data_IF_755740492976
#
_entry.id   IF_755740492976
#
_cell.length_a   1.000
_cell.length_b   1.000
_cell.length_c   1.000
_cell.angle_alpha   90.00
_cell.angle_beta   90.00
_cell.angle_gamma   90.00
#
_symmetry.space_group_name_H-M   'P 1'
#
loop_
_entity.id
_entity.type
_entity.pdbx_description
1 polymer ?
#
# COMPACT_ATOMS: atom_id res chain seq x y z
N UNK A 1 23.05 -92.43 0.55
CA UNK A 1 23.25 -91.06 -0.27
C UNK A 1 22.58 -89.83 -0.74
N UNK A 2 22.49 -88.99 -0.18
CA UNK A 2 23.39 -88.04 -0.78
C UNK A 2 22.49 -87.14 -2.10
N UNK A 3 21.92 -86.21 -1.84
CA UNK A 3 21.61 -84.85 -2.36
C UNK A 3 20.90 -85.27 -4.00
N UNK A 4 20.25 -84.42 -4.37
CA UNK A 4 19.63 -82.65 -4.63
C UNK A 4 18.33 -82.51 -4.49
N UNK A 5 17.98 -81.28 -3.62
CA UNK A 5 16.98 -80.58 -3.71
C UNK A 5 17.30 -79.81 -4.74
N UNK A 6 16.46 -79.98 -6.00
CA UNK A 6 16.28 -78.98 -6.93
C UNK A 6 14.74 -77.94 -6.61
N UNK A 7 14.50 -77.33 -6.22
CA UNK A 7 13.66 -76.43 -5.99
C UNK A 7 13.10 -75.45 -7.06
N UNK A 8 12.66 -75.85 -7.70
CA UNK A 8 11.51 -75.33 -8.86
C UNK A 8 11.16 -73.95 -8.07
N UNK A 9 11.38 -72.98 -7.94
CA UNK A 9 10.99 -71.84 -7.50
C UNK A 9 10.40 -70.72 -9.01
N UNK A 10 9.18 -71.66 -8.98
CA UNK A 10 8.47 -71.00 -9.90
C UNK A 10 7.92 -69.55 -9.58
N UNK A 11 8.97 -68.47 -10.25
CA UNK A 11 8.61 -66.97 -10.05
C UNK A 11 7.17 -66.94 -10.69
N UNK A 12 6.05 -66.75 -10.08
CA UNK A 12 5.12 -66.00 -10.95
C UNK A 12 5.43 -64.48 -11.01
N UNK A 13 6.09 -63.68 -11.49
CA UNK A 13 6.09 -62.47 -12.00
C UNK A 13 4.87 -62.28 -12.39
N UNK A 14 3.83 -61.85 -11.30
CA UNK A 14 2.80 -60.86 -12.08
C UNK A 14 3.65 -59.65 -12.56
N UNK A 15 3.38 -59.36 -13.87
CA UNK A 15 3.66 -58.31 -14.08
C UNK A 15 2.89 -57.43 -13.61
N UNK A 16 3.03 -56.52 -12.58
CA UNK A 16 2.52 -55.41 -11.88
C UNK A 16 2.73 -54.37 -12.66
N UNK A 17 1.39 -54.13 -13.25
CA UNK A 17 0.94 -53.03 -14.19
C UNK A 17 1.44 -52.12 -14.11
N UNK A 18 2.97 -51.21 -13.99
CA UNK A 18 3.54 -50.03 -14.11
C UNK A 18 1.48 -49.36 -14.17
N UNK A 19 1.34 -49.12 -13.01
CA UNK A 19 0.30 -47.88 -12.28
C UNK A 19 1.28 -46.68 -12.76
N UNK A 20 1.38 -46.33 -14.40
CA UNK A 20 1.99 -45.05 -14.50
C UNK A 20 1.13 -43.61 -14.23
N UNK A 21 1.45 -43.42 -12.89
CA UNK A 21 0.28 -42.39 -12.53
C UNK A 21 -0.20 -41.28 -13.52
N UNK A 22 -0.97 -41.13 -13.51
CA UNK A 22 -1.89 -40.62 -15.09
C UNK A 22 -1.21 -39.19 -14.96
N UNK A 23 -0.67 -38.94 -15.98
CA UNK A 23 0.12 -37.55 -16.32
C UNK A 23 -0.70 -36.33 -16.03
N UNK A 24 -0.28 -35.47 -15.01
CA UNK A 24 -1.03 -34.67 -14.90
C UNK A 24 -0.54 -33.23 -15.89
N UNK A 25 -2.39 -33.31 -16.47
CA UNK A 25 -1.97 -32.06 -17.30
C UNK A 25 -2.08 -31.10 -16.70
N UNK A 26 -0.42 -29.95 -17.21
CA UNK A 26 -0.83 -28.95 -16.96
C UNK A 26 -1.43 -27.94 -18.09
N UNK A 27 -2.56 -27.20 -17.85
CA UNK A 27 -3.02 -26.32 -18.78
C UNK A 27 -3.23 -25.25 -18.02
N UNK A 28 -2.21 -24.09 -18.66
CA UNK A 28 -1.80 -22.59 -18.42
C UNK A 28 -3.05 -21.71 -19.58
N UNK A 29 -4.10 -21.21 -18.57
CA UNK A 29 -5.09 -20.22 -19.03
C UNK A 29 -4.95 -19.26 -18.76
N UNK A 30 -5.95 -17.81 -19.23
CA UNK A 30 -5.75 -16.55 -18.53
C UNK A 30 -5.00 -16.05 -18.09
N UNK A 31 -4.14 -14.71 -18.23
CA UNK A 31 -3.52 -13.64 -17.72
C UNK A 31 -4.37 -12.68 -17.73
N UNK A 32 -4.90 -12.17 -16.42
CA UNK A 32 -5.24 -11.00 -16.15
C UNK A 32 -4.92 -10.04 -15.65
N UNK A 33 -5.27 -8.73 -15.97
CA UNK A 33 -4.57 -7.65 -15.16
C UNK A 33 -4.16 -7.19 -16.50
N UNK A 34 -3.64 -7.32 -17.41
CA UNK A 34 -3.04 -6.62 -18.77
C UNK A 34 -2.19 -5.62 -19.17
N UNK A 35 -1.35 -5.40 -18.74
CA UNK A 35 -0.03 -4.54 -18.11
C UNK A 35 -0.29 -4.03 -19.57
N UNK A 36 0.18 -2.84 -19.17
CA UNK A 36 0.97 -1.41 -20.33
C UNK A 36 2.37 -1.50 -19.61
N UNK A 37 2.94 -2.35 -20.15
CA UNK A 37 4.67 -1.89 -19.72
C UNK A 37 5.36 -0.86 -20.61
N UNK A 38 5.63 -0.18 -19.63
CA UNK A 38 6.53 1.28 -19.97
C UNK A 38 7.79 0.19 -20.27
N UNK A 39 8.31 0.99 -22.38
CA UNK A 39 9.47 0.63 -22.00
C UNK A 39 10.79 1.93 -21.97
N UNK A 40 11.83 1.45 -21.89
CA UNK A 40 12.79 2.23 -22.05
C UNK A 40 13.40 2.70 -23.32
N UNK A 41 13.31 4.25 -23.05
CA UNK A 41 13.30 4.96 -24.68
C UNK A 41 14.58 4.77 -24.91
N UNK A 42 15.50 4.87 -24.24
CA UNK A 42 17.29 4.91 -24.81
C UNK A 42 17.42 3.38 -24.45
N UNK A 43 17.47 2.24 -24.66
CA UNK A 43 18.06 1.09 -24.70
C UNK A 43 19.29 0.50 -24.67
N UNK A 44 19.98 1.10 -24.86
CA UNK A 44 21.33 1.41 -25.35
C UNK A 44 21.95 2.32 -23.92
N UNK A 45 21.28 2.86 -23.44
CA UNK A 45 21.63 3.56 -22.22
C UNK A 45 22.26 2.81 -21.22
N UNK A 46 23.37 3.24 -20.75
CA UNK A 46 24.45 2.35 -19.65
C UNK A 46 25.06 2.81 -19.12
N UNK A 47 26.08 2.17 -18.15
CA UNK A 47 26.77 3.28 -17.14
C UNK A 47 27.87 4.09 -17.58
N UNK A 48 28.70 3.68 -18.85
CA UNK A 48 29.62 4.58 -19.63
C UNK A 48 29.23 5.08 -20.41
N UNK A 49 27.87 5.58 -20.75
CA UNK A 49 26.86 6.61 -21.02
C UNK A 49 26.50 7.78 -20.32
N UNK A 50 26.17 6.97 -19.28
CA UNK A 50 25.59 7.67 -18.25
C UNK A 50 25.76 9.36 -17.82
N UNK A 51 25.21 10.39 -17.69
CA UNK A 51 25.51 10.92 -16.95
C UNK A 51 26.08 10.71 -15.58
N UNK A 52 26.85 11.40 -15.36
CA UNK A 52 27.43 11.70 -13.53
C UNK A 52 26.46 12.53 -13.25
N UNK A 53 26.05 13.65 -13.60
CA UNK A 53 25.28 14.45 -13.02
C UNK A 53 23.83 14.76 -14.30
N UNK A 54 22.76 15.29 -13.63
CA UNK A 54 21.53 15.37 -14.36
C UNK A 54 21.53 16.97 -14.64
N UNK A 55 21.26 17.64 -15.39
CA UNK A 55 20.73 19.14 -15.55
C UNK A 55 19.19 19.32 -15.36
N UNK A 56 18.97 19.94 -16.52
CA UNK A 56 17.45 20.79 -16.17
C UNK A 56 16.37 19.60 -17.11
N UNK A 57 15.77 18.86 -16.33
CA UNK A 57 14.39 17.68 -17.42
C UNK A 57 13.16 18.20 -16.90
N UNK A 58 12.49 18.06 -18.24
CA UNK A 58 11.21 18.13 -18.21
C UNK A 58 10.74 16.58 -17.63
N UNK A 59 9.30 17.21 -16.92
CA UNK A 59 9.01 15.78 -16.13
C UNK A 59 7.54 16.56 -16.42
N UNK A 60 6.66 15.29 -16.42
CA UNK A 60 5.00 15.17 -16.82
C UNK A 60 4.35 14.67 -15.16
N UNK A 61 3.17 14.96 -14.80
CA UNK A 61 2.51 14.83 -14.07
C UNK A 61 1.13 15.10 -14.10
N UNK A 62 0.04 14.86 -13.36
CA UNK A 62 -1.62 15.41 -13.22
C UNK A 62 -1.69 16.32 -12.51
N UNK A 63 -2.62 16.67 -12.62
CA UNK A 63 -2.79 18.44 -11.51
C UNK A 63 -4.08 18.14 -11.72
N UNK A 64 -5.65 17.62 -10.63
CA UNK A 64 -6.70 18.17 -11.05
C UNK A 64 -7.26 17.83 -12.21
N UNK A 65 -6.99 16.04 -12.50
CA UNK A 65 -6.74 15.43 -13.72
C UNK A 65 -6.78 16.02 -14.92
N UNK A 66 -6.04 17.14 -15.02
CA UNK A 66 -5.45 17.64 -16.38
C UNK A 66 -3.40 17.25 -16.01
N UNK A 67 -3.39 17.04 -17.37
CA UNK A 67 -1.80 16.77 -17.43
C UNK A 67 -1.13 18.45 -17.47
N UNK A 68 0.16 18.23 -16.74
CA UNK A 68 1.04 19.24 -16.38
C UNK A 68 2.73 18.86 -16.99
N UNK A 69 2.89 19.70 -16.94
CA UNK A 69 5.12 19.69 -17.32
C UNK A 69 5.57 20.85 -16.85
N UNK A 70 6.52 20.39 -15.85
CA UNK A 70 7.02 21.30 -15.48
C UNK A 70 8.81 20.96 -15.82
N UNK A 71 9.79 21.88 -16.10
CA UNK A 71 11.45 22.06 -15.91
C UNK A 71 11.67 21.97 -14.34
N UNK A 72 12.88 20.79 -14.38
CA UNK A 72 12.72 20.73 -12.71
C UNK A 72 14.15 20.18 -12.91
N UNK A 73 14.67 20.72 -12.00
CA UNK A 73 16.27 21.62 -11.34
C UNK A 73 16.84 19.64 -10.56
N UNK A 74 17.42 18.76 -11.29
CA UNK A 74 17.55 17.50 -11.17
C UNK A 74 19.76 17.30 -10.76
N UNK A 75 20.22 19.33 -10.59
CA UNK A 75 21.54 19.18 -10.58
C UNK A 75 21.63 18.30 -9.76
N UNK A 76 21.03 17.73 -8.61
CA UNK A 76 21.94 16.91 -7.09
C UNK A 76 21.58 15.56 -7.48
N UNK A 77 21.26 15.39 -8.76
CA UNK A 77 20.97 13.92 -8.76
C UNK A 77 21.96 13.34 -9.88
N UNK A 78 22.45 12.07 -9.84
CA UNK A 78 23.55 11.20 -10.64
C UNK A 78 22.36 10.53 -11.55
N UNK A 79 23.19 10.41 -13.06
CA UNK A 79 22.17 9.44 -14.25
C UNK A 79 23.12 7.77 -13.69
N UNK A 80 23.96 7.52 -13.01
CA UNK A 80 24.88 6.60 -13.16
C UNK A 80 24.96 6.00 -11.77
N UNK A 81 24.02 5.01 -11.24
CA UNK A 81 22.16 4.85 -11.86
C UNK A 81 21.89 5.91 -11.29
N UNK A 82 20.74 6.45 -11.68
CA UNK A 82 19.94 7.22 -11.35
C UNK A 82 19.39 7.26 -9.95
N UNK A 83 19.83 8.21 -9.40
CA UNK A 83 19.65 8.01 -7.88
C UNK A 83 19.87 9.91 -7.22
N UNK A 84 19.11 9.90 -5.83
CA UNK A 84 19.15 11.47 -5.54
C UNK A 84 19.48 11.53 -4.01
N UNK A 85 19.57 12.82 -3.59
CA UNK A 85 19.36 12.67 -2.49
C UNK A 85 19.04 11.63 -1.43
N UNK A 86 17.85 11.57 -1.37
CA UNK A 86 16.85 10.61 -0.51
C UNK A 86 16.65 9.13 -1.61
N UNK A 87 16.75 9.04 -2.62
CA UNK A 87 16.40 7.71 -3.45
C UNK A 87 17.86 7.80 -3.92
N UNK A 88 17.95 6.26 -3.03
CA UNK A 88 19.22 5.90 -3.50
C UNK A 88 19.61 5.38 -4.75
N UNK A 89 18.58 4.11 -5.22
CA UNK A 89 18.50 3.73 -6.71
C UNK A 89 17.45 3.93 -7.43
N UNK A 90 17.50 4.20 -8.16
CA UNK A 90 16.04 3.85 -9.48
C UNK A 90 16.26 2.67 -10.65
N UNK A 91 15.50 1.70 -9.96
CA UNK A 91 14.90 0.38 -10.76
C UNK A 91 14.48 0.16 -11.81
N UNK A 92 14.47 -0.37 -12.84
CA UNK A 92 13.26 -1.09 -13.47
C UNK A 92 13.09 -2.76 -13.53
N UNK A 93 11.81 -3.04 -14.12
CA UNK A 93 11.52 -4.14 -14.76
C UNK A 93 11.68 -5.36 -14.01
N UNK A 94 11.87 -5.28 -12.65
CA UNK A 94 11.43 -6.33 -11.78
C UNK A 94 10.33 -6.86 -12.03
N UNK A 95 10.41 -8.41 -11.64
CA UNK A 95 9.31 -9.26 -11.93
C UNK A 95 9.81 -10.14 -10.45
N UNK A 96 8.44 -10.04 -9.59
CA UNK A 96 7.95 -11.13 -8.57
C UNK A 96 6.81 -11.84 -8.70
N UNK A 97 6.99 -13.41 -8.48
CA UNK A 97 5.56 -13.93 -8.05
C UNK A 97 5.81 -14.80 -6.69
N UNK A 98 4.04 -14.47 -6.59
CA UNK A 98 3.69 -15.19 -6.00
C UNK A 98 2.73 -16.64 -6.17
N UNK A 99 3.30 -17.37 -5.60
CA UNK A 99 2.87 -18.89 -6.30
C UNK A 99 1.93 -19.11 -4.73
N UNK A 100 0.50 -19.64 -4.55
CA UNK A 100 -0.35 -19.99 -4.43
C UNK A 100 -1.27 -21.10 -4.69
N UNK A 101 -1.61 -21.60 -3.75
CA UNK A 101 -2.11 -23.22 -4.63
C UNK A 101 -3.70 -23.03 -2.98
N UNK A 102 -5.16 -23.49 -3.98
CA UNK A 102 -5.73 -23.78 -3.29
C UNK A 102 -6.21 -25.65 -2.92
N UNK A 103 -6.23 -24.95 -1.58
CA UNK A 103 -6.86 -26.45 -0.97
C UNK A 103 -8.16 -26.47 -0.98
N UNK A 104 -8.74 -27.72 -1.35
CA UNK A 104 -9.98 -28.06 -1.76
C UNK A 104 -10.94 -28.50 0.01
N UNK A 105 -10.12 -29.44 0.40
CA UNK A 105 -10.45 -29.95 2.03
C UNK A 105 -10.59 -28.77 2.75
N UNK A 106 -9.85 -27.99 2.90
CA UNK A 106 -10.24 -26.82 3.86
C UNK A 106 -10.68 -25.85 3.03
N UNK A 107 -11.17 -25.43 1.68
CA UNK A 107 -11.57 -24.25 0.85
C UNK A 107 -10.20 -23.13 1.35
N UNK A 108 -9.67 -23.26 1.43
CA UNK A 108 -8.38 -21.97 1.66
C UNK A 108 -7.09 -21.70 0.45
N UNK A 109 -6.97 -20.49 0.41
CA UNK A 109 -5.79 -20.49 -0.62
C UNK A 109 -4.46 -20.39 0.06
N UNK A 110 -3.34 -21.07 0.18
CA UNK A 110 -1.95 -21.78 0.66
C UNK A 110 -1.44 -20.87 -0.23
N UNK A 111 -0.38 -20.00 0.67
CA UNK A 111 1.04 -19.20 0.18
C UNK A 111 1.70 -20.49 0.16
N UNK A 112 2.56 -21.01 -1.15
CA UNK A 112 3.24 -21.85 -1.79
C UNK A 112 4.73 -21.37 -1.41
N UNK A 113 4.73 -20.39 -2.89
CA UNK A 113 6.31 -19.91 -2.72
C UNK A 113 6.40 -18.41 -3.26
N UNK A 114 6.62 -17.17 -2.68
CA UNK A 114 7.13 -15.90 -2.85
C UNK A 114 8.47 -15.86 -3.36
N UNK A 115 8.71 -15.19 -4.39
CA UNK A 115 10.16 -15.42 -5.21
C UNK A 115 10.03 -14.58 -6.01
N UNK A 116 11.47 -13.36 -6.29
CA UNK A 116 12.06 -12.51 -7.11
C UNK A 116 12.25 -13.46 -8.28
N UNK A 117 11.71 -13.71 -9.64
CA UNK A 117 12.17 -14.31 -10.59
C UNK A 117 13.10 -13.55 -11.57
N UNK A 118 12.87 -11.65 -11.81
CA UNK A 118 13.70 -10.89 -12.42
C UNK A 118 14.41 -9.95 -11.20
N UNK A 119 15.71 -10.16 -11.18
CA UNK A 119 15.92 -8.67 -10.52
C UNK A 119 15.69 -7.30 -11.16
N UNK A 120 15.38 -6.55 -10.34
CA UNK A 120 15.44 -4.98 -11.00
C UNK A 120 16.86 -4.69 -11.61
N UNK A 121 16.69 -3.96 -12.94
CA UNK A 121 18.24 -3.63 -13.60
C UNK A 121 18.29 -1.87 -13.15
N UNK A 122 19.25 -1.30 -13.19
CA UNK A 122 19.72 -0.02 -12.24
C UNK A 122 19.04 0.99 -14.14
N UNK A 123 17.92 1.80 -13.72
CA UNK A 123 18.06 3.08 -14.47
C UNK A 123 18.88 3.76 -14.70
N UNK A 124 19.51 4.21 -15.91
CA UNK A 124 20.33 4.78 -16.49
C UNK A 124 19.80 6.21 -16.92
N UNK A 125 20.37 7.38 -16.98
CA UNK A 125 19.78 8.74 -17.83
C UNK A 125 21.39 9.43 -18.47
N UNK A 126 21.37 8.91 -19.83
CA UNK A 126 22.54 9.46 -20.73
C UNK A 126 22.27 10.42 -21.51
N UNK A 127 21.40 11.56 -21.46
CA UNK A 127 20.68 12.70 -22.29
C UNK A 127 20.86 13.67 -21.09
N UNK A 128 21.29 15.26 -21.18
CA UNK A 128 21.70 16.35 -20.61
C UNK A 128 20.22 17.27 -20.55
N UNK A 129 19.48 17.31 -21.94
CA UNK A 129 18.88 18.39 -23.11
C UNK A 129 17.47 17.59 -23.18
N UNK A 130 17.57 16.28 -23.14
CA UNK A 130 15.91 15.90 -23.78
C UNK A 130 14.94 15.76 -22.94
N UNK A 131 13.59 15.77 -23.09
CA UNK A 131 12.81 15.81 -22.66
C UNK A 131 12.27 13.85 -23.35
N UNK A 132 12.62 13.22 -22.13
CA UNK A 132 12.31 11.65 -22.71
C UNK A 132 10.98 11.61 -22.61
N UNK A 133 10.46 10.68 -23.85
CA UNK A 133 8.97 10.61 -24.04
C UNK A 133 8.14 10.26 -22.98
N UNK A 134 7.15 10.76 -23.04
CA UNK A 134 6.05 10.83 -21.52
C UNK A 134 5.82 9.25 -21.55
N UNK A 135 5.50 8.21 -22.09
CA UNK A 135 5.63 7.23 -21.29
C UNK A 135 6.70 6.31 -21.57
N UNK A 136 7.57 6.61 -21.66
CA UNK A 136 9.21 5.87 -21.14
C UNK A 136 9.49 5.70 -19.68
N UNK A 137 9.89 4.76 -19.50
CA UNK A 137 10.64 4.45 -18.06
C UNK A 137 11.23 5.58 -17.40
N UNK A 138 12.04 6.04 -18.00
CA UNK A 138 12.69 7.49 -18.08
C UNK A 138 12.46 8.95 -17.29
N UNK A 139 11.06 9.37 -18.24
CA UNK A 139 10.12 9.97 -18.15
C UNK A 139 9.28 9.58 -16.87
N UNK A 140 8.65 8.14 -16.44
CA UNK A 140 7.98 7.76 -15.41
C UNK A 140 9.01 7.89 -13.52
N UNK A 141 10.04 7.66 -14.63
CA UNK A 141 11.41 7.39 -13.03
C UNK A 141 11.68 9.07 -12.34
N UNK A 142 11.38 9.89 -12.98
CA UNK A 142 11.98 11.81 -13.11
C UNK A 142 10.14 12.52 -12.81
N UNK A 143 9.27 11.69 -12.92
CA UNK A 143 7.81 12.20 -12.52
C UNK A 143 7.78 11.48 -10.86
N UNK A 144 8.17 10.49 -10.68
CA UNK A 144 8.11 10.03 -9.10
C UNK A 144 9.30 11.00 -8.37
N UNK A 145 10.81 10.86 -8.85
CA UNK A 145 11.38 11.92 -8.25
C UNK A 145 11.44 13.13 -7.76
N UNK A 146 10.06 14.00 -9.24
CA UNK A 146 10.18 14.85 -8.20
C UNK A 146 9.09 14.80 -7.34
N UNK A 147 7.94 14.13 -7.29
CA UNK A 147 7.23 14.13 -6.15
C UNK A 147 7.78 13.59 -5.25
N UNK A 148 8.61 12.44 -5.03
CA UNK A 148 9.39 12.35 -3.75
C UNK A 148 10.77 13.71 -3.36
N UNK A 149 11.20 14.37 -3.82
CA UNK A 149 11.81 15.94 -3.31
C UNK A 149 11.24 16.40 -2.89
N UNK A 150 10.12 16.63 -2.91
CA UNK A 150 9.21 18.08 -3.00
C UNK A 150 8.85 17.23 -1.18
N UNK A 151 8.32 16.00 -1.31
CA UNK A 151 7.89 15.53 0.06
C UNK A 151 9.13 15.25 0.88
N UNK A 152 10.23 14.71 1.22
CA UNK A 152 11.56 14.81 1.25
C UNK A 152 11.82 16.20 1.82
N UNK A 153 11.91 16.96 0.79
CA UNK A 153 12.04 18.29 1.44
C UNK A 153 11.29 19.17 2.44
N UNK A 154 9.88 19.17 2.28
CA UNK A 154 8.71 18.98 3.43
C UNK A 154 9.38 18.52 4.82
N UNK A 155 9.24 17.27 4.67
CA UNK A 155 9.69 16.74 5.92
C UNK A 155 10.72 17.00 6.49
N UNK A 156 12.28 17.34 5.99
CA UNK A 156 13.19 18.35 6.58
C UNK A 156 13.01 19.52 6.78
N UNK A 157 12.35 20.10 6.33
CA UNK A 157 12.23 21.44 6.63
C UNK A 157 11.24 21.36 7.60
N UNK A 158 10.08 20.59 7.88
CA UNK A 158 8.97 20.68 9.05
C UNK A 158 9.61 19.81 10.01
N UNK A 159 10.86 18.79 10.45
CA UNK A 159 11.37 18.14 10.97
C UNK A 159 12.13 18.45 11.69
N UNK A 160 13.49 19.27 10.96
CA UNK A 160 14.75 18.95 11.52
C UNK A 160 15.56 18.07 11.32
N UNK A 161 14.70 17.05 11.18
CA UNK A 161 15.01 15.54 11.19
C UNK A 161 15.84 14.84 9.71
N UNK A 162 17.60 15.04 9.73
CA UNK A 162 17.58 14.37 8.10
C UNK A 162 18.49 12.90 8.26
N UNK A 163 17.83 12.40 9.42
CA UNK A 163 18.02 10.37 9.51
C UNK A 163 17.01 9.90 9.10
N UNK A 164 16.07 10.44 8.03
CA UNK A 164 15.40 9.50 7.25
C UNK A 164 16.27 8.65 6.50
N UNK A 165 16.02 7.18 6.67
CA UNK A 165 16.65 6.39 5.74
C UNK A 165 16.26 6.37 4.21
N UNK A 166 17.37 6.66 3.41
CA UNK A 166 17.09 6.27 2.09
C UNK A 166 16.25 5.32 1.35
N UNK A 167 15.44 5.14 0.25
CA UNK A 167 14.58 4.37 -0.30
C UNK A 167 15.46 3.94 -1.69
N UNK A 168 14.78 2.88 -2.15
CA UNK A 168 14.89 2.59 -3.52
C UNK A 168 13.49 2.40 -4.28
N UNK A 169 13.79 3.02 -5.83
CA UNK A 169 12.43 3.10 -6.49
C UNK A 169 12.67 2.21 -7.61
N UNK A 170 11.33 1.38 -7.41
CA UNK A 170 11.06 0.54 -8.75
C UNK A 170 10.10 0.83 -9.62
N UNK A 171 10.38 1.23 -10.62
CA UNK A 171 9.42 1.89 -11.85
C UNK A 171 9.26 0.64 -12.63
N UNK A 172 7.42 0.19 -12.97
CA UNK A 172 7.09 -0.66 -13.87
C UNK A 172 7.53 -2.07 -13.22
N UNK A 173 7.84 -2.43 -11.44
CA UNK A 173 7.50 -3.75 -11.23
C UNK A 173 6.46 -4.40 -11.88
N UNK A 174 7.06 -5.76 -12.28
CA UNK A 174 5.71 -6.84 -11.89
C UNK A 174 5.77 -7.66 -11.22
N UNK A 175 4.78 -7.31 -10.29
CA UNK A 175 4.04 -8.42 -9.22
C UNK A 175 2.92 -9.26 -9.70
N UNK A 176 3.19 -10.69 -10.19
CA UNK A 176 2.53 -11.57 -10.92
C UNK A 176 1.86 -12.50 -9.23
N UNK A 177 0.60 -12.98 -9.67
CA UNK A 177 0.31 -14.00 -8.38
C UNK A 177 -0.30 -15.12 -9.49
N UNK A 178 0.55 -16.02 -9.29
CA UNK A 178 -0.10 -17.62 -9.37
C UNK A 178 -0.91 -18.89 -8.62
N UNK A 179 -2.12 -18.71 -9.17
CA UNK A 179 -2.83 -19.41 -8.34
C UNK A 179 -2.93 -21.40 -8.99
N UNK A 180 -2.71 -22.00 -8.28
CA UNK A 180 -2.65 -23.07 -8.53
C UNK A 180 -3.60 -24.02 -8.16
N UNK A 181 -4.74 -24.38 -8.84
CA UNK A 181 -6.57 -25.28 -8.04
C UNK A 181 -6.21 -26.22 -8.94
N UNK A 182 -6.90 -27.39 -8.47
CA UNK A 182 -6.97 -28.60 -8.84
C UNK A 182 -8.69 -28.73 -9.52
N UNK A 183 -9.17 -29.30 -10.62
CA UNK A 183 -10.13 -28.94 -10.97
C UNK A 183 -10.59 -30.97 -11.33
N UNK A 184 -10.14 -31.58 -11.50
CA UNK A 184 -9.96 -33.47 -11.14
C UNK A 184 -8.98 -33.80 -11.06
N UNK A 185 -8.87 -35.44 -10.92
CA UNK A 185 -7.78 -35.88 -10.46
C UNK A 185 -6.30 -35.83 -11.39
N UNK A 186 -6.87 -35.80 -12.52
CA UNK A 186 -5.41 -35.22 -13.67
C UNK A 186 -5.22 -34.46 -14.05
N UNK A 187 -5.78 -32.84 -13.54
CA UNK A 187 -5.65 -31.37 -13.99
C UNK A 187 -5.65 -30.60 -13.09
N UNK A 188 -4.05 -29.50 -13.10
CA UNK A 188 -3.71 -28.94 -12.11
C UNK A 188 -4.05 -27.61 -13.17
N UNK A 189 -4.85 -26.87 -12.96
CA UNK A 189 -4.82 -25.30 -13.21
C UNK A 189 -3.80 -24.16 -12.78
N UNK A 190 -3.24 -23.36 -13.68
CA UNK A 190 -2.31 -22.34 -12.91
C UNK A 190 -3.26 -21.02 -13.86
N UNK A 191 -3.53 -20.58 -13.09
CA UNK A 191 -4.14 -18.63 -13.15
C UNK A 191 -2.83 -17.98 -12.97
N UNK A 192 -2.88 -16.52 -13.84
CA UNK A 192 -2.01 -16.19 -13.55
C UNK A 192 -2.51 -14.68 -13.45
N UNK A 193 -2.26 -13.38 -12.52
CA UNK A 193 -2.57 -12.25 -12.88
C UNK A 193 -1.09 -11.11 -12.35
N UNK A 194 -0.90 -9.91 -13.39
CA UNK A 194 -0.21 -9.26 -12.41
C UNK A 194 -1.31 -8.02 -12.18
N UNK A 195 -0.43 -7.57 -10.83
CA UNK A 195 -0.93 -6.55 -9.96
C UNK A 195 -0.82 -5.05 -10.74
N UNK A 196 -1.84 -4.32 -11.41
CA UNK A 196 -1.80 -3.10 -12.16
C UNK A 196 -2.45 -2.00 -11.88
N UNK A 197 -2.39 -0.82 -11.95
CA UNK A 197 -2.97 0.25 -11.53
C UNK A 197 -2.46 0.84 -9.69
N UNK A 198 -1.77 0.62 -9.55
CA UNK A 198 -1.20 0.77 -8.08
C UNK A 198 0.47 0.85 -7.87
N UNK A 199 0.32 1.60 -6.44
CA UNK A 199 1.69 1.76 -5.75
C UNK A 199 2.04 1.12 -4.50
N UNK A 200 3.15 1.02 -4.16
CA UNK A 200 3.34 0.03 -2.28
C UNK A 200 4.58 0.36 -2.23
N UNK A 201 4.79 1.17 -1.11
CA UNK A 201 5.98 0.99 -0.46
C UNK A 201 6.13 -0.90 0.70
N UNK A 202 7.41 -0.91 0.31
CA UNK A 202 7.70 -2.35 1.03
C UNK A 202 8.45 -2.34 2.61
N UNK A 203 7.78 -2.18 3.29
CA UNK A 203 8.77 -1.98 4.69
C UNK A 203 9.91 -2.97 5.11
N UNK A 204 10.12 -4.37 3.86
CA UNK A 204 11.33 -5.06 4.03
C UNK A 204 12.56 -4.61 3.35
N UNK A 205 11.91 -3.97 2.01
CA UNK A 205 13.08 -3.78 1.26
C UNK A 205 13.17 -2.01 1.23
N UNK A 206 12.49 -1.13 1.92
CA UNK A 206 12.22 0.31 2.23
C UNK A 206 12.69 0.30 0.94
N UNK A 207 11.44 0.19 -0.40
CA UNK A 207 11.19 0.67 -1.58
C UNK A 207 10.03 1.41 -1.69
N UNK A 208 9.52 1.90 -2.83
CA UNK A 208 8.70 2.25 -3.59
C UNK A 208 8.48 1.67 -4.62
N UNK A 209 7.48 1.03 -4.83
CA UNK A 209 7.33 0.15 -6.14
C UNK A 209 6.11 0.43 -7.01
N UNK A 210 6.16 1.22 -8.78
CA UNK A 210 4.99 1.47 -8.86
C UNK A 210 4.58 0.28 -9.92
N UNK A 211 3.35 -0.03 -10.26
CA UNK A 211 2.95 -0.92 -10.45
C UNK A 211 2.43 -0.77 -12.53
N UNK A 212 2.57 -1.58 -13.33
CA UNK A 212 1.90 -1.61 -14.84
C UNK A 212 0.35 -0.78 -14.61
N UNK A 213 0.25 0.53 -15.19
CA UNK A 213 -1.29 0.40 -15.50
C UNK A 213 -2.29 -0.69 -16.43
N UNK A 214 -3.16 -0.54 -15.92
CA UNK A 214 -3.98 -1.22 -16.70
C UNK A 214 -4.50 -1.11 -18.12
N UNK A 215 -4.27 -1.94 -19.28
CA UNK A 215 -5.07 -1.04 -20.63
C UNK A 215 -6.41 -0.91 -20.77
N UNK A 216 -7.16 -1.82 -19.98
CA UNK A 216 -8.46 -1.19 -20.22
C UNK A 216 -9.54 -0.78 -19.01
N UNK A 217 -10.18 0.06 -18.76
CA UNK A 217 -10.95 0.62 -17.51
C UNK A 217 -9.42 0.83 -16.41
N UNK A 218 -8.54 1.70 -16.47
CA UNK A 218 -7.49 2.21 -15.36
C UNK A 218 -8.29 2.49 -14.49
N UNK A 219 -7.85 2.13 -12.93
CA UNK A 219 -8.19 2.63 -11.86
C UNK A 219 -8.26 4.41 -11.41
N UNK A 220 -7.38 4.75 -11.79
CA UNK A 220 -6.90 6.59 -12.22
C UNK A 220 -7.29 7.21 -12.67
N UNK A 221 -7.85 6.43 -13.99
CA UNK A 221 -8.49 6.97 -15.40
C UNK A 221 -7.08 6.82 -16.32
N UNK A 222 -7.43 7.97 -17.19
CA UNK A 222 -5.84 7.64 -17.59
C UNK A 222 -4.69 8.30 -18.07
N UNK A 223 -4.54 8.19 -16.49
CA UNK A 223 -3.50 8.62 -15.36
C UNK A 223 -2.30 7.37 -15.08
N UNK A 224 -1.05 6.92 -15.41
CA UNK A 224 -0.42 5.64 -14.31
C UNK A 224 -0.71 6.66 -12.91
N UNK A 225 0.21 5.44 -12.02
CA UNK A 225 0.19 5.95 -10.55
C UNK A 225 1.45 6.81 -10.93
N UNK A 226 2.58 6.37 -11.35
CA UNK A 226 3.71 7.56 -11.14
C UNK A 226 3.44 8.86 -11.64
N UNK A 227 2.60 9.03 -12.21
CA UNK A 227 2.35 10.33 -12.82
C UNK A 227 1.30 11.17 -12.08
N UNK A 228 0.90 10.44 -10.88
CA UNK A 228 0.27 11.50 -9.42
C UNK A 228 0.85 11.52 -8.92
N UNK A 229 1.00 13.00 -7.84
CA UNK A 229 2.34 13.14 -6.95
C UNK A 229 1.49 12.81 -5.94
N UNK A 230 0.13 12.76 -5.27
CA UNK A 230 -0.43 12.21 -4.00
C UNK A 230 0.17 11.02 -4.38
N UNK A 231 0.40 9.95 -5.05
CA UNK A 231 0.37 8.50 -4.56
C UNK A 231 1.87 8.34 -4.83
N UNK A 232 2.50 8.75 -4.79
CA UNK A 232 3.57 9.17 -4.90
C UNK A 232 4.21 9.54 -3.60
N UNK A 233 3.73 10.64 -3.31
CA UNK A 233 3.94 11.25 -1.82
C UNK A 233 3.05 10.20 -0.70
N UNK A 234 2.12 9.80 -0.81
CA UNK A 234 1.68 8.55 -0.16
C UNK A 234 2.29 7.72 0.75
N UNK A 235 2.88 6.47 -1.06
CA UNK A 235 3.68 6.17 0.12
C UNK A 235 5.43 6.11 0.19
N UNK A 236 5.37 7.40 0.22
CA UNK A 236 6.68 8.14 1.36
C UNK A 236 6.25 8.23 2.72
N UNK A 237 4.92 9.00 2.43
CA UNK A 237 4.24 8.91 3.88
C UNK A 237 4.23 7.49 4.62
N UNK A 238 4.16 6.64 4.47
CA UNK A 238 4.26 4.95 5.16
C UNK A 238 5.59 4.81 5.76
N UNK A 239 6.83 5.08 4.63
CA UNK A 239 8.24 5.27 4.95
C UNK A 239 7.79 6.47 6.25
N UNK A 240 7.75 7.33 6.05
CA UNK A 240 8.31 7.75 7.29
C UNK A 240 7.36 7.70 8.73
N UNK A 241 6.09 7.31 8.53
CA UNK A 241 5.42 6.76 9.70
C UNK A 241 6.26 5.50 10.29
N UNK A 242 7.09 4.69 9.21
CA UNK A 242 7.70 3.23 9.61
C UNK A 242 9.00 3.84 10.43
N UNK A 243 9.71 4.90 9.87
CA UNK A 243 10.66 5.55 10.70
C UNK A 243 10.87 6.20 12.32
N UNK A 244 9.48 6.40 12.09
CA UNK A 244 8.91 6.95 13.76
C UNK A 244 8.68 5.57 14.40
N UNK A 245 8.08 4.43 13.97
CA UNK A 245 6.95 3.74 14.13
C UNK A 245 7.17 2.19 13.35
N UNK A 246 8.41 1.83 13.25
CA UNK A 246 9.51 1.19 12.45
C UNK A 246 8.18 -0.57 12.33
N UNK A 247 7.45 -0.83 11.53
CA UNK A 247 6.41 -2.31 11.55
C UNK A 247 7.27 -3.81 12.45
N UNK A 248 8.28 -3.83 12.47
CA UNK A 248 8.96 -4.75 12.65
C UNK A 248 9.37 -4.83 14.64
N UNK A 249 9.21 -3.48 15.34
CA UNK A 249 8.96 -3.32 16.37
C UNK A 249 7.62 -4.10 16.84
N UNK A 250 6.66 -4.50 15.92
CA UNK A 250 5.36 -4.82 16.41
C UNK A 250 5.05 -6.27 15.74
N UNK A 251 5.15 -6.18 14.41
CA UNK A 251 4.90 -7.12 14.12
C UNK A 251 6.09 -7.79 12.77
N UNK A 252 5.89 -9.16 12.24
CA UNK A 252 7.10 -9.46 11.69
C UNK A 252 7.10 -8.87 9.96
N UNK A 253 7.93 -8.40 9.60
CA UNK A 253 7.80 -7.45 8.27
C UNK A 253 6.90 -8.38 7.21
N UNK A 254 7.12 -9.51 7.15
CA UNK A 254 6.43 -10.54 6.42
C UNK A 254 5.45 -10.89 6.59
N UNK A 255 4.42 -10.51 7.75
CA UNK A 255 3.01 -10.23 8.22
C UNK A 255 2.60 -9.32 7.84
N UNK A 256 3.19 -8.57 7.93
CA UNK A 256 2.60 -7.31 7.45
C UNK A 256 2.66 -6.80 6.16
N UNK A 257 4.09 -7.35 5.25
CA UNK A 257 3.66 -7.18 3.65
C UNK A 257 2.74 -8.53 2.93
N UNK A 258 2.48 -9.55 3.67
CA UNK A 258 1.69 -10.59 3.34
C UNK A 258 0.28 -9.32 3.57
N UNK A 259 -0.11 -9.02 4.80
CA UNK A 259 -1.31 -8.64 5.05
C UNK A 259 -1.69 -6.96 4.21
N UNK A 260 -0.82 -6.53 4.21
CA UNK A 260 -1.26 -5.22 3.21
C UNK A 260 -1.26 -5.64 1.51
N UNK A 261 -0.50 -7.09 1.04
CA UNK A 261 -0.70 -6.96 -0.32
C UNK A 261 -2.18 -7.72 -0.81
N UNK A 262 -2.74 -8.20 0.33
CA UNK A 262 -4.36 -8.60 0.91
C UNK A 262 -5.35 -7.94 0.63
N UNK A 263 -4.64 -7.06 2.03
CA UNK A 263 -5.65 -5.76 1.60
C UNK A 263 -6.26 -4.84 0.39
N UNK A 264 -5.19 -4.99 -0.55
CA UNK A 264 -4.64 -4.48 -1.90
C UNK A 264 -5.69 -4.96 -2.60
N UNK A 265 -5.87 -6.44 -2.38
CA UNK A 265 -6.97 -7.28 -2.95
C UNK A 265 -8.22 -6.51 -3.24
N UNK A 266 -8.62 -5.63 -1.75
CA UNK A 266 -9.65 -5.44 -1.17
C UNK A 266 -10.05 -3.52 -2.00
N UNK A 267 -8.58 -3.00 -2.61
CA UNK A 267 -9.01 -1.57 -2.89
C UNK A 267 -9.67 -1.33 -3.87
N UNK A 268 -9.82 -2.19 -5.32
CA UNK A 268 -10.56 -2.02 -6.21
C UNK A 268 -9.47 -2.79 -7.51
N UNK A 269 -10.37 -3.39 -8.04
CA UNK A 269 -9.57 -4.02 -9.31
C UNK A 269 -9.01 -5.40 -8.81
N UNK A 270 -10.31 -6.51 -8.82
CA UNK A 270 -9.97 -7.94 -9.85
C UNK A 270 -11.33 -8.35 -10.31
N UNK A 271 -11.47 -7.22 -11.56
CA UNK A 271 -12.15 -7.97 -12.44
C UNK A 271 -11.31 -9.62 -12.70
N UNK A 272 -12.49 -10.27 -12.46
CA UNK A 272 -11.94 -11.90 -12.53
C UNK A 272 -10.28 -12.29 -11.43
N UNK A 273 -11.00 -12.60 -9.96
CA UNK A 273 -10.46 -13.69 -9.46
C UNK A 273 -11.13 -13.85 -8.02
N UNK A 274 -12.68 -14.33 -7.50
CA UNK A 274 -12.80 -14.44 -6.42
C UNK A 274 -12.86 -16.10 -5.99
N UNK A 275 -11.69 -16.40 -5.06
CA UNK A 275 -11.44 -17.35 -4.53
C UNK A 275 -10.64 -17.28 -3.23
N UNK A 276 -11.28 -17.07 -1.66
CA UNK A 276 -11.01 -17.31 -0.90
C UNK A 276 -9.77 -17.72 -0.17
N UNK A 277 -9.55 -16.78 1.37
CA UNK A 277 -9.10 -17.31 2.17
C UNK A 277 -7.47 -17.57 2.10
N UNK A 278 -6.40 -16.47 2.31
CA UNK A 278 -5.14 -16.79 2.58
C UNK A 278 -5.07 -16.54 4.05
N UNK A 279 -3.84 -17.63 4.90
CA UNK A 279 -4.12 -17.64 6.14
C UNK A 279 -4.11 -16.03 6.77
N UNK A 280 -5.03 -15.59 7.36
CA UNK A 280 -4.84 -15.13 8.68
C UNK A 280 -5.56 -15.92 9.87
N UNK A 281 -5.90 -17.09 9.80
CA UNK A 281 -6.14 -18.03 10.24
C UNK A 281 -5.17 -18.32 11.31
N UNK A 282 -3.73 -17.83 11.03
CA UNK A 282 -2.58 -18.27 12.01
C UNK A 282 -2.51 -17.27 13.41
N UNK A 283 -3.26 -16.01 12.97
CA UNK A 283 -3.09 -14.49 14.12
C UNK A 283 -4.49 -15.24 14.63
N UNK A 284 -4.02 -15.11 15.92
CA UNK A 284 -5.66 -14.59 17.18
C UNK A 284 -6.35 -13.42 16.50
N UNK A 285 -7.56 -13.56 16.88
CA UNK A 285 -8.44 -12.24 16.53
C UNK A 285 -8.05 -10.84 16.92
N UNK A 286 -7.45 -10.94 18.30
CA UNK A 286 -6.91 -9.91 18.91
C UNK A 286 -5.61 -8.82 18.08
N UNK A 287 -4.36 -10.04 17.58
CA UNK A 287 -3.31 -9.74 16.88
C UNK A 287 -3.73 -9.11 15.25
N UNK A 288 -5.16 -10.06 14.62
CA UNK A 288 -5.29 -9.17 13.67
C UNK A 288 -5.81 -8.29 13.75
N UNK A 289 -6.68 -7.73 14.47
CA UNK A 289 -7.59 -6.55 15.25
C UNK A 289 -6.60 -5.52 15.53
N UNK A 290 -5.24 -5.58 15.93
CA UNK A 290 -4.44 -5.04 16.20
C UNK A 290 -4.06 -4.20 14.94
N UNK A 291 -3.68 -5.82 14.02
CA UNK A 291 -2.51 -5.34 12.87
C UNK A 291 -3.27 -4.40 12.22
N UNK A 292 -4.99 -4.40 12.04
CA UNK A 292 -5.96 -3.86 10.95
C UNK A 292 -5.43 -2.50 11.24
N UNK A 293 -5.67 -2.25 12.75
CA UNK A 293 -5.62 -0.50 13.27
C UNK A 293 -4.64 0.06 13.01
N UNK A 294 -3.62 -0.67 12.73
CA UNK A 294 -2.18 -0.22 12.55
C UNK A 294 -1.70 0.31 11.35
N UNK A 295 -2.27 -1.02 10.18
CA UNK A 295 -2.14 -0.30 8.61
C UNK A 295 -3.68 0.69 8.24
N UNK A 296 -4.53 1.15 9.45
CA UNK A 296 -5.30 2.15 8.53
C UNK A 296 -4.58 3.40 9.57
N UNK A 297 -3.53 2.95 10.25
CA UNK A 297 -2.67 4.74 10.53
C UNK A 297 -1.83 4.74 9.45
N UNK A 298 -0.91 3.73 9.06
CA UNK A 298 -0.17 3.93 7.67
C UNK A 298 -1.18 4.73 7.15
N UNK A 299 -2.42 3.96 6.18
CA UNK A 299 -3.06 4.74 5.22
C UNK A 299 -3.21 6.29 5.87
N UNK A 300 -3.93 6.72 7.05
CA UNK A 300 -4.02 7.69 7.09
C UNK A 300 -3.10 8.89 7.69
N UNK A 301 -2.05 8.56 8.40
CA UNK A 301 -0.46 8.82 8.05
C UNK A 301 -0.50 9.54 6.48
N UNK A 302 -0.12 8.26 5.83
CA UNK A 302 0.35 8.32 4.24
C UNK A 302 -0.36 9.83 3.73
N UNK A 303 -1.81 9.69 3.83
CA UNK A 303 -3.06 10.58 3.09
C UNK A 303 -2.52 12.01 3.35
N UNK A 304 -2.86 12.26 5.06
CA UNK A 304 -2.15 13.56 5.50
C UNK A 304 -1.15 14.02 4.90
N UNK A 305 0.33 12.93 5.19
CA UNK A 305 1.48 13.12 4.61
C UNK A 305 1.70 14.01 3.21
N UNK A 306 0.72 13.33 2.39
CA UNK A 306 0.11 13.61 0.84
C UNK A 306 -0.27 14.83 0.44
N UNK A 307 -1.02 14.94 1.40
CA UNK A 307 -2.13 16.02 1.37
C UNK A 307 -1.06 17.36 1.34
N UNK A 308 0.00 17.10 3.06
CA UNK A 308 0.58 18.49 3.66
C UNK A 308 1.51 18.46 2.85
N UNK A 309 2.35 17.52 2.64
CA UNK A 309 4.04 17.66 1.38
C UNK A 309 3.95 18.27 0.74
N UNK A 310 2.81 17.82 -0.78
CA UNK A 310 3.05 18.79 -2.12
C UNK A 310 2.16 20.09 -2.10
N UNK A 311 1.56 20.36 -1.38
CA UNK A 311 0.94 21.83 -0.85
C UNK A 311 -0.58 22.10 -2.20
N UNK A 312 -0.67 23.20 -1.98
CA UNK A 312 -2.71 22.95 -2.58
C UNK A 312 -2.39 22.57 -4.47
N UNK A 313 -1.39 23.06 -4.52
CA UNK A 313 -1.08 23.09 -6.58
C UNK A 313 -0.77 20.93 -7.26
N UNK A 314 -0.57 20.69 -5.76
CA UNK A 314 0.07 18.90 -6.21
C UNK A 314 -0.81 17.92 -5.63
N UNK A 315 -1.68 18.38 -4.97
CA UNK A 315 -2.08 17.40 -3.98
C UNK A 315 -3.79 17.15 -4.22
N UNK A 316 -4.14 18.19 -5.02
CA UNK A 316 -5.54 17.94 -5.91
C UNK A 316 -5.83 16.71 -6.72
N UNK A 317 -6.89 16.11 -6.24
CA UNK A 317 -6.81 14.40 -6.80
C UNK A 317 -8.34 14.95 -7.38
N UNK A 318 -9.03 16.18 -8.18
CA UNK A 318 -9.97 16.27 -8.77
C UNK A 318 -10.27 15.61 -10.15
N UNK A 319 -11.01 15.02 -10.56
CA UNK A 319 -10.66 14.49 -11.71
C UNK A 319 -9.47 13.23 -11.93
N UNK A 320 -9.11 12.71 -10.80
CA UNK A 320 -8.59 11.41 -10.49
C UNK A 320 -9.89 10.32 -10.28
N UNK A 321 -10.39 9.60 -10.23
CA UNK A 321 -11.88 8.80 -10.92
C UNK A 321 -11.62 8.18 -9.26
N UNK A 322 -10.67 7.22 -8.70
CA UNK A 322 -10.91 6.57 -7.42
C UNK A 322 -10.54 7.58 -6.28
N UNK A 323 -9.84 8.38 -6.88
CA UNK A 323 -9.01 8.75 -5.62
C UNK A 323 -9.95 10.55 -5.28
N UNK A 324 -10.61 11.12 -5.84
CA UNK A 324 -11.43 12.26 -6.23
C UNK A 324 -12.03 12.76 -4.41
N UNK A 325 -13.12 11.95 -4.11
CA UNK A 325 -13.64 11.88 -2.75
C UNK A 325 -12.89 10.94 -1.71
N UNK A 326 -12.17 9.66 -2.22
CA UNK A 326 -12.19 8.44 -1.50
C UNK A 326 -11.11 8.91 -0.12
N UNK A 327 -10.11 9.54 -0.88
CA UNK A 327 -8.85 9.41 -0.67
C UNK A 327 -8.27 11.42 -0.09
N UNK A 328 -9.26 12.67 -0.60
CA UNK A 328 -9.25 14.00 -0.16
C UNK A 328 -9.98 13.65 0.99
N UNK A 329 -8.69 14.45 1.93
CA UNK A 329 -8.74 15.21 3.16
C UNK A 329 -9.85 15.88 3.52
N UNK A 330 -9.78 16.66 2.68
CA UNK A 330 -10.95 18.38 3.16
C UNK A 330 -12.47 17.56 2.39
N UNK A 331 -12.53 16.09 1.67
CA UNK A 331 -13.91 15.64 1.60
C UNK A 331 -14.15 14.68 2.86
N UNK A 332 -15.61 15.15 3.10
CA UNK A 332 -16.46 14.31 4.33
C UNK A 332 -17.23 13.25 4.02
N UNK A 333 -16.86 12.73 2.45
CA UNK A 333 -17.61 11.83 1.70
C UNK A 333 -17.20 11.07 1.17
N UNK A 334 -17.49 10.19 0.68
CA UNK A 334 -16.94 9.00 -0.36
C UNK A 334 -17.59 9.16 -2.10
N UNK A 335 -17.19 8.38 -2.38
CA UNK A 335 -18.29 8.42 -4.00
C UNK A 335 -19.55 7.90 -4.31
N UNK A 336 -19.75 7.62 -3.22
CA UNK A 336 -21.09 7.04 -3.24
C UNK A 336 -22.29 7.98 -1.99
N UNK A 337 -22.00 9.25 -1.45
CA UNK A 337 -21.67 10.07 -0.28
C UNK A 337 -22.08 9.30 0.91
N UNK A 338 -21.50 8.29 1.14
CA UNK A 338 -21.62 7.70 2.40
C UNK A 338 -20.45 8.59 3.13
N UNK A 339 -20.91 9.69 4.46
CA UNK A 339 -19.80 10.21 5.01
C UNK A 339 -18.66 9.25 5.49
N UNK A 340 -17.47 10.38 5.49
CA UNK A 340 -16.29 9.45 6.62
C UNK A 340 -16.52 9.58 8.11
N UNK A 341 -17.42 9.01 8.72
CA UNK A 341 -17.07 8.59 10.53
C UNK A 341 -16.83 7.12 10.29
N UNK A 342 -16.41 7.26 11.38
CA UNK A 342 -16.63 6.43 12.63
C UNK A 342 -17.44 5.76 13.41
N UNK A 343 -18.49 5.35 12.40
CA UNK A 343 -19.52 4.67 13.27
C UNK A 343 -20.12 3.11 13.65
N UNK A 344 -20.36 3.11 14.93
CA UNK A 344 -20.66 1.58 14.99
C UNK A 344 -20.34 0.55 13.91
N UNK A 345 -21.00 0.84 12.52
CA UNK A 345 -21.36 0.08 11.35
C UNK A 345 -20.13 -0.19 11.00
N UNK A 346 -19.02 0.79 11.04
CA UNK A 346 -17.97 0.68 10.37
C UNK A 346 -16.77 0.26 11.22
N UNK A 347 -16.81 0.67 12.54
CA UNK A 347 -15.92 -0.35 13.52
C UNK A 347 -16.14 -1.90 13.53
N UNK A 348 -17.43 -2.22 13.68
CA UNK A 348 -17.29 -3.72 13.50
C UNK A 348 -17.28 -4.29 12.21
N UNK A 349 -17.87 -3.67 10.92
CA UNK A 349 -17.39 -4.18 9.78
C UNK A 349 -15.77 -4.04 9.61
N UNK A 350 -14.90 -3.42 10.11
CA UNK A 350 -13.80 -3.56 9.81
C UNK A 350 -12.83 -4.14 11.21
N UNK A 351 -13.13 -4.53 11.84
CA UNK A 351 -12.54 -5.18 13.11
C UNK A 351 -13.02 -7.09 12.76
N UNK A 352 -14.62 -6.93 11.94
CA UNK A 352 -14.39 -8.37 12.06
C UNK A 352 -13.61 -9.08 10.93
N UNK A 353 -13.42 -10.16 11.77
CA UNK A 353 -12.28 -11.23 11.05
C UNK A 353 -12.69 -11.35 9.20
N UNK A 354 -11.97 -10.95 8.33
CA UNK A 354 -11.94 -11.09 7.19
C UNK A 354 -12.93 -12.38 6.67
N UNK A 355 -13.58 -12.48 5.97
CA UNK A 355 -14.21 -14.11 5.65
C UNK A 355 -13.58 -14.26 4.37
N UNK A 356 -13.93 -15.59 3.73
CA UNK A 356 -14.04 -15.53 2.36
C UNK A 356 -14.98 -15.38 1.56
N UNK A 357 -16.31 -14.71 1.85
CA UNK A 357 -17.41 -14.09 1.18
C UNK A 357 -16.72 -12.47 1.00
N UNK A 358 -15.71 -12.47 1.86
CA UNK A 358 -15.67 -10.90 1.93
C UNK A 358 -14.42 -10.89 0.74
N UNK A 359 -13.56 -11.55 0.52
CA UNK A 359 -12.29 -11.14 -0.60
C UNK A 359 -13.17 -12.03 -1.70
N UNK A 360 -13.89 -12.17 -2.00
CA UNK A 360 -14.77 -12.95 -3.23
C UNK A 360 -15.70 -11.61 -3.61
N UNK A 361 -15.76 -10.18 -3.24
CA UNK A 361 -17.06 -9.44 -3.39
C UNK A 361 -16.35 -8.35 -4.46
N UNK A 362 -16.51 -8.31 -5.75
CA UNK A 362 -15.89 -6.78 -6.15
C UNK A 362 -16.53 -5.99 -5.68
N UNK A 363 -15.02 -4.71 -5.70
CA UNK A 363 -15.17 -4.17 -4.54
C UNK A 363 -15.28 -2.91 -6.08
N UNK A 364 -15.88 -2.13 -5.54
CA UNK A 364 -16.30 -0.49 -6.87
C UNK A 364 -15.06 0.34 -6.05
N UNK A 365 -14.42 1.27 -6.89
CA UNK A 365 -13.96 2.40 -6.83
C UNK A 365 -15.03 3.46 -5.77
N UNK A 366 -16.50 3.43 -6.36
CA UNK A 366 -17.19 4.55 -5.63
C UNK A 366 -17.68 4.01 -4.35
N UNK A 367 -17.73 2.98 -4.09
CA UNK A 367 -17.91 2.39 -2.87
C UNK A 367 -17.26 1.84 -1.61
N UNK A 368 -17.15 3.05 -0.67
CA UNK A 368 -15.98 2.08 0.77
C UNK A 368 -16.23 0.91 1.17
N UNK A 369 -15.04 -0.06 1.18
CA UNK A 369 -14.94 -1.43 1.99
C UNK A 369 -14.33 -0.88 3.10
N UNK A 370 -14.84 -0.77 4.00
CA UNK A 370 -14.76 -0.83 5.75
C UNK A 370 -14.19 -1.68 6.20
N UNK A 371 -13.73 -3.13 5.08
CA UNK A 371 -12.86 -3.91 5.71
C UNK A 371 -11.35 -3.71 5.04
N UNK A 372 -11.32 -2.19 4.34
CA UNK A 372 -9.94 -2.36 3.58
C UNK A 372 -9.49 -1.27 4.50
N UNK A 373 -8.26 -1.39 4.86
CA UNK A 373 -7.25 -0.34 6.22
C UNK A 373 -7.05 1.02 5.01
N UNK A 374 -7.42 1.25 3.49
CA UNK A 374 -7.43 2.54 2.81
C UNK A 374 -8.73 3.14 3.14
N UNK A 375 -9.74 2.89 2.99
CA UNK A 375 -11.12 2.97 3.65
C UNK A 375 -11.15 3.90 4.65
N UNK A 376 -10.93 3.10 5.95
CA UNK A 376 -10.76 3.36 7.35
C UNK A 376 -9.88 4.60 7.88
N UNK A 377 -8.66 4.62 7.00
CA UNK A 377 -7.21 5.26 6.65
C UNK A 377 -8.04 6.31 6.37
N UNK A 378 -8.61 6.88 5.33
CA UNK A 378 -9.22 7.79 4.95
C UNK A 378 -9.87 8.83 5.70
N UNK A 379 -11.14 7.81 6.61
CA UNK A 379 -11.96 8.51 7.46
C UNK A 379 -11.23 9.08 9.00
N UNK A 380 -9.95 8.07 9.15
CA UNK A 380 -8.97 8.83 10.06
C UNK A 380 -8.45 9.89 9.80
N UNK A 381 -7.98 10.01 8.56
CA UNK A 381 -7.11 10.96 8.00
C UNK A 381 -7.88 12.34 7.76
N UNK A 382 -9.06 12.33 7.19
CA UNK A 382 -10.03 13.63 6.83
C UNK A 382 -10.68 13.83 9.06
N UNK A 383 -11.02 12.90 9.66
CA UNK A 383 -10.89 12.97 10.67
C UNK A 383 -10.00 14.17 11.08
N UNK A 384 -8.65 13.76 11.44
CA UNK A 384 -7.41 14.25 11.97
C UNK A 384 -7.34 15.41 10.89
N UNK A 385 -6.99 15.72 9.59
CA UNK A 385 -7.46 17.11 9.26
C UNK A 385 -8.80 17.96 9.78
N UNK A 386 -9.51 17.77 10.55
CA UNK A 386 -10.87 18.32 10.62
C UNK A 386 -10.58 19.03 12.43
N UNK A 387 -9.80 17.78 12.69
CA UNK A 387 -9.58 18.51 13.84
C UNK A 387 -8.49 19.51 14.21
N UNK A 388 -7.31 19.34 13.30
CA UNK A 388 -6.41 20.19 13.44
C UNK A 388 -6.93 21.73 12.99
N UNK A 389 -7.81 21.57 12.00
CA UNK A 389 -8.70 22.60 11.47
C UNK A 389 -9.47 23.63 12.43
N UNK A 390 -10.31 22.78 13.41
CA UNK A 390 -10.47 23.61 14.53
C UNK A 390 -9.91 23.92 15.21
N UNK A 391 -8.78 23.27 15.32
CA UNK A 391 -7.71 23.98 16.39
C UNK A 391 -6.77 24.95 15.90
N UNK A 392 -7.34 25.57 14.82
CA UNK A 392 -6.59 26.47 13.93
C UNK A 392 -4.73 26.56 14.05
N UNK A 393 -4.56 24.80 13.62
CA UNK A 393 -3.07 24.27 13.30
C UNK A 393 -3.16 24.98 11.89
N UNK A 394 -2.44 25.91 11.73
CA UNK A 394 -2.17 26.48 10.45
C UNK A 394 -1.50 25.91 9.19
N UNK A 395 -0.26 25.93 10.20
CA UNK A 395 1.19 25.40 8.89
C UNK A 395 1.14 24.23 8.64
N UNK A 396 1.71 23.47 7.45
CA UNK A 396 1.49 22.32 7.18
C UNK A 396 2.69 21.37 8.06
N UNK A 397 3.46 22.24 8.17
CA UNK A 397 4.65 21.38 9.50
C UNK A 397 4.36 21.57 10.40
N UNK A 398 3.44 22.05 11.18
CA UNK A 398 2.97 22.17 12.61
C UNK A 398 2.39 20.56 12.47
N UNK A 399 1.01 20.61 11.90
CA UNK A 399 0.22 19.41 11.50
C UNK A 399 0.63 17.75 11.34
N UNK A 400 2.23 18.51 10.42
CA UNK A 400 3.38 17.09 10.52
C UNK A 400 3.65 17.07 11.74
N UNK A 401 3.79 17.92 12.30
CA UNK A 401 4.11 17.57 14.12
C UNK A 401 3.71 17.35 14.79
N UNK A 402 2.27 17.47 15.03
CA UNK A 402 1.20 16.69 15.19
C UNK A 402 1.16 15.16 15.53
N UNK A 403 1.37 14.84 14.16
CA UNK A 403 1.46 13.41 13.74
C UNK A 403 2.22 12.36 14.34
N UNK A 404 3.36 13.23 13.79
CA UNK A 404 4.46 12.72 14.40
C UNK A 404 4.44 12.07 16.15
N UNK A 405 4.16 13.53 16.87
CA UNK A 405 4.19 13.39 18.09
C UNK A 405 3.12 12.40 18.68
N UNK A 406 2.22 12.17 18.00
CA UNK A 406 0.87 11.26 17.94
C UNK A 406 1.50 9.42 17.65
N UNK A 407 2.22 9.62 16.53
CA UNK A 407 2.69 8.40 15.94
C UNK A 407 3.94 7.69 17.30
N UNK A 408 4.89 8.59 17.66
CA UNK A 408 5.96 8.04 18.39
C UNK A 408 5.12 8.07 19.76
N UNK A 409 3.53 8.35 20.58
CA UNK A 409 2.51 8.25 21.44
C UNK A 409 2.28 6.99 21.20
N UNK A 410 1.92 6.94 20.53
CA UNK A 410 1.14 5.11 20.28
C UNK A 410 2.33 4.12 20.20
N UNK A 411 3.52 3.95 19.47
CA UNK A 411 5.07 3.58 19.44
C UNK A 411 5.11 3.00 20.92
N UNK A 412 5.27 4.38 22.13
CA UNK A 412 5.90 4.36 23.51
C UNK A 412 5.03 3.04 24.36
N UNK A 413 3.20 3.64 23.77
CA UNK A 413 2.41 2.93 24.57
C UNK A 413 1.99 1.13 24.13
N UNK A 414 2.14 1.19 22.83
CA UNK A 414 2.28 -0.60 21.75
C UNK A 414 2.03 -1.66 22.78
N UNK A 415 3.23 -1.69 23.63
CA UNK A 415 3.45 -2.82 24.55
C UNK A 415 2.24 -3.00 25.66
N UNK A 416 1.75 -2.26 25.49
CA UNK A 416 0.68 -1.68 27.35
C UNK A 416 -0.95 -2.16 26.23
N UNK A 417 -0.63 -1.83 25.34
CA UNK A 417 -2.52 -1.48 24.48
C UNK A 417 -2.29 -2.92 24.09
N UNK A 418 -1.39 -3.12 23.06
CA UNK A 418 -1.36 -4.07 22.41
C UNK A 418 -2.44 -5.66 23.15
N UNK A 419 -2.36 -5.59 24.52
CA UNK A 419 -2.97 -6.49 25.13
C UNK A 419 -4.46 -6.39 25.26
N UNK A 420 -4.92 -5.04 25.02
CA UNK A 420 -6.23 -4.31 25.51
C UNK A 420 -7.31 -4.55 23.85
N UNK A 421 -8.34 -5.10 24.05
CA UNK A 421 -9.36 -5.49 22.63
C UNK A 421 -9.33 -4.80 21.90
N UNK A 422 -9.26 -4.76 20.67
CA UNK A 422 -9.09 -3.88 19.12
C UNK A 422 -9.70 -3.13 19.30
N UNK A 423 -11.01 -2.66 19.58
CA UNK A 423 -12.28 -1.74 19.25
C UNK A 423 -11.43 -0.80 20.68
N UNK A 424 -10.89 -0.96 21.83
CA UNK A 424 -10.61 -0.70 22.86
C UNK A 424 -9.07 0.15 22.44
N UNK A 425 -8.47 -0.64 22.03
CA UNK A 425 -7.06 -0.21 21.23
C UNK A 425 -6.96 0.82 20.43
N UNK A 426 -8.26 1.01 19.61
CA UNK A 426 -8.48 1.78 17.96
C UNK A 426 -9.09 3.01 18.81
N UNK A 427 -9.77 3.04 20.11
CA UNK A 427 -10.40 4.28 21.68
C UNK A 427 -9.33 4.92 21.66
N UNK A 428 -8.31 4.19 22.32
CA UNK A 428 -7.42 4.89 23.09
C UNK A 428 -6.31 5.31 22.50
N UNK A 429 -5.90 5.04 21.47
CA UNK A 429 -5.15 5.25 20.50
C UNK A 429 -5.28 6.84 19.88
N UNK A 430 -6.50 6.75 19.61
CA UNK A 430 -7.18 8.07 18.92
C UNK A 430 -7.35 8.70 20.30
N UNK A 431 -7.98 8.52 20.84
CA UNK A 431 -7.79 9.31 22.29
C UNK A 431 -6.18 10.10 22.84
N UNK A 432 -5.08 9.59 22.23
CA UNK A 432 -3.84 9.79 22.23
C UNK A 432 -3.79 11.12 21.39
N UNK A 433 -4.24 10.82 19.91
CA UNK A 433 -4.47 12.02 19.26
C UNK A 433 -4.70 13.29 19.51
N UNK A 434 -5.67 13.06 20.44
CA UNK A 434 -6.50 14.34 20.68
C UNK A 434 -5.87 14.93 22.30
N UNK A 435 -5.38 14.28 22.85
CA UNK A 435 -4.27 14.64 23.88
C UNK A 435 -3.35 15.01 23.30
N UNK A 436 -2.12 14.65 22.41
CA UNK A 436 -1.53 15.37 21.77
C UNK A 436 -2.35 17.07 20.55
N UNK A 437 -3.00 17.04 20.15
CA UNK A 437 -3.55 18.60 20.02
C UNK A 437 -4.18 19.22 20.77
N UNK A 438 -4.14 18.79 22.08
CA UNK A 438 -4.14 19.93 23.53
C UNK A 438 -2.74 20.69 23.58
N UNK A 439 -1.52 20.03 23.27
CA UNK A 439 -0.30 20.86 23.13
C UNK A 439 -0.58 21.58 22.41
N UNK A 440 -1.34 21.61 21.42
CA UNK A 440 -1.01 22.52 20.20
C UNK A 440 -2.06 23.81 20.45
N UNK A 441 -3.47 23.49 20.91
CA UNK A 441 -4.59 24.31 20.62
C UNK A 441 -5.45 23.54 21.69
N UNK A 442 -6.59 24.63 22.03
CA UNK A 442 -7.42 24.41 23.29
C UNK A 442 -8.42 23.64 22.82
N UNK A 443 -8.74 22.19 22.80
CA UNK A 443 -10.09 21.58 22.36
C UNK A 443 -11.29 22.03 22.59
N UNK A 444 -12.03 22.96 22.33
CA UNK A 444 -13.23 23.84 21.90
C UNK A 444 -14.69 22.94 21.97
N UNK A 445 -15.78 24.00 22.26
CA UNK A 445 -16.96 23.35 21.85
C UNK A 445 -17.02 22.15 20.63
N UNK A 446 -16.48 23.13 19.30
CA UNK A 446 -16.84 22.54 18.10
C UNK A 446 -16.02 21.40 18.23
N UNK A 447 -14.81 20.81 18.59
CA UNK A 447 -14.21 19.80 18.63
C UNK A 447 -14.91 18.30 19.48
N UNK A 448 -15.77 19.22 20.57
CA UNK A 448 -16.78 18.24 21.76
C UNK A 448 -17.59 17.72 20.40
N UNK A 449 -18.62 18.60 20.05
CA UNK A 449 -19.59 18.33 18.61
C UNK A 449 -18.95 17.05 17.51
N UNK A 450 -17.88 17.67 16.92
CA UNK A 450 -17.34 16.65 15.69
C UNK A 450 -16.94 15.22 16.36
N UNK A 451 -15.99 14.98 17.69
CA UNK A 451 -15.98 13.83 18.38
C UNK A 451 -17.17 13.27 18.44
N UNK A 452 -18.13 13.65 19.19
CA UNK A 452 -19.17 12.98 19.14
C UNK A 452 -19.87 12.27 18.21
N UNK A 453 -19.88 13.08 17.13
CA UNK A 453 -20.19 13.27 15.18
C UNK A 453 -20.16 11.94 14.88
N UNK A 454 -18.40 12.18 14.70
CA UNK A 454 -17.60 11.66 13.67
C UNK A 454 -17.05 10.11 14.49
N UNK A 455 -17.25 10.13 16.04
CA UNK A 455 -16.62 8.55 16.69
C UNK A 455 -18.22 8.47 17.50
N UNK A 456 -19.33 7.72 16.95
CA UNK A 456 -20.22 7.24 17.22
C UNK A 456 -20.07 5.81 17.74
N UNK A 457 -19.54 5.31 16.85
CA UNK A 457 -18.69 3.58 16.73
C UNK A 457 -17.21 3.40 17.86
N UNK A 458 -16.90 4.27 18.61
CA UNK A 458 -16.09 4.40 19.79
C UNK A 458 -16.64 4.26 21.03
N UNK A 459 -17.75 5.22 20.96
CA UNK A 459 -18.47 5.46 22.32
C UNK A 459 -17.70 6.74 23.33
N UNK A 460 -17.16 7.16 22.14
CA UNK A 460 -16.02 8.47 23.33
C UNK A 460 -17.49 9.13 24.34
N UNK A 461 -17.41 9.66 25.30
CA UNK A 461 -18.16 10.41 26.76
C UNK A 461 -17.35 11.72 25.89
N UNK A 462 -17.98 12.90 25.77
CA UNK A 462 -17.14 14.41 25.64
C UNK A 462 -18.09 15.02 25.86
N UNK A 463 -17.78 15.96 27.02
CA UNK A 463 -17.99 17.24 28.00
C UNK A 463 -17.45 18.04 27.90
N UNK A 464 -17.80 19.18 27.78
CA UNK A 464 -17.53 21.20 27.03
C UNK A 464 -17.82 21.71 28.43
N UNK A 465 -16.67 21.80 28.66
CA UNK A 465 -16.91 22.55 30.06
C UNK A 465 -16.94 24.53 29.54
N UNK A 466 -17.99 25.44 29.55
CA UNK A 466 -18.42 26.96 28.88
C UNK A 466 -17.24 27.33 30.47
N UNK A 467 -17.16 27.48 31.25
CA UNK A 467 -16.07 28.16 32.25
C UNK A 467 -15.03 27.77 32.16
N UNK A 468 -14.47 26.61 31.46
CA UNK A 468 -12.82 26.25 31.45
C UNK A 468 -13.09 26.78 29.60
N UNK A 469 -14.02 26.75 28.92
CA UNK A 469 -13.61 26.38 26.97
C UNK A 469 -13.25 25.63 26.90
N UNK A 470 -13.15 24.31 27.63
CA UNK A 470 -12.41 23.13 27.04
C UNK A 470 -13.41 22.42 26.63
N UNK A 471 -13.36 20.90 25.74
CA UNK A 471 -13.60 19.72 26.09
C UNK A 471 -12.84 18.96 26.43
N UNK A 472 -13.17 18.11 26.83
CA UNK A 472 -12.62 16.69 27.90
C UNK A 472 -13.33 15.42 26.84
N UNK A 473 -12.72 14.28 26.67
CA UNK A 473 -12.68 13.10 26.06
C UNK A 473 -12.49 12.11 27.14
N UNK A 474 -13.13 11.54 27.12
CA UNK A 474 -13.00 10.10 28.25
C UNK A 474 -12.86 8.86 27.75
#
# INVERSE_FOLDING_TARGET
MKVMVIGVLVLLVSCGSKNSAPKTKKIIESSYGDPVIANLFDKECDDSRALSRLGNMDVFYTQSGMEKSERFDFRDYQGNPLSGKFVKNVYHSRKHVDRLKYNETLKVILPVSSRVIQEGLPLYICRDDDSYPRDSIEASALSALLSLEKSYKFYIDSTDDSSLPSINLNMNERYIRELIYKETDNEIYMLSSDLVDNASYSFAEQSISFYPQKSTNPIFGNFPAWRIPFVTSHEMGHHVLNHYVPVDDFFSVKVMDQYAKHSQKMAGNCEDFSFNKIFVEEMDQQTEGILKIFLAYHEAFADMFAYLSLGSSYNMLMGIDCMQSSRDIDSNIFADYTEKKMTSSVVESYLKPVSAKDLMKKNSCTTPNFQDPHAVGAVLAHTMGVMMKLGNIMTAADKLEVMVHWAKLVKVNFPVMSTIPPREYLKETMKMFFDVLKDYSTLNEAHCAYISQAFTGLNYLTTYSAVQGECRVD
#
